data_IF_198542742033
#
_entry.id   IF_198542742033
#
_cell.length_a   1.000
_cell.length_b   1.000
_cell.length_c   1.000
_cell.angle_alpha   90.00
_cell.angle_beta   90.00
_cell.angle_gamma   90.00
#
_symmetry.space_group_name_H-M   'P 1'
#
loop_
_entity.id
_entity.type
_entity.pdbx_description
1 polymer ?
#
# COMPACT_ATOMS: atom_id res chain seq x y z
N UNK A 1 31.31 -22.52 22.87
CA UNK A 1 29.97 -22.93 23.46
C UNK A 1 29.55 -21.52 23.17
N UNK A 2 28.29 -21.52 21.59
CA UNK A 2 27.68 -20.64 21.06
C UNK A 2 26.33 -19.91 21.79
N UNK A 3 26.38 -18.74 22.43
CA UNK A 3 25.65 -18.06 23.31
C UNK A 3 24.03 -17.58 22.06
N UNK A 4 23.08 -18.52 21.77
CA UNK A 4 22.28 -18.08 21.02
C UNK A 4 21.25 -16.73 21.67
N UNK A 5 21.65 -15.24 20.80
CA UNK A 5 21.04 -14.39 20.85
C UNK A 5 19.27 -14.62 21.10
N UNK A 6 18.76 -14.47 21.53
CA UNK A 6 17.35 -14.37 22.21
C UNK A 6 16.54 -13.37 21.64
N UNK A 7 15.94 -13.10 20.56
CA UNK A 7 15.02 -12.21 19.80
C UNK A 7 13.98 -11.48 20.85
N UNK A 8 14.33 -10.83 21.98
CA UNK A 8 13.45 -10.15 22.33
C UNK A 8 12.24 -9.72 22.22
N UNK A 9 11.02 -10.03 21.63
CA UNK A 9 10.17 -9.68 20.91
C UNK A 9 9.64 -8.38 21.29
N UNK A 10 8.78 -7.55 20.64
CA UNK A 10 8.37 -6.48 21.63
C UNK A 10 7.62 -6.56 22.63
N UNK A 11 7.57 -6.16 23.91
CA UNK A 11 7.01 -6.16 24.99
C UNK A 11 5.30 -6.63 24.99
N UNK A 12 4.33 -7.47 25.57
CA UNK A 12 3.52 -7.61 25.11
C UNK A 12 2.19 -5.83 25.76
N UNK A 13 1.59 -5.73 24.79
CA UNK A 13 0.98 -4.64 24.95
C UNK A 13 -0.13 -4.86 26.35
N UNK A 14 -0.38 -4.32 27.53
CA UNK A 14 -1.54 -4.82 28.12
C UNK A 14 -2.76 -4.38 27.67
N UNK A 15 -3.48 -4.57 27.57
CA UNK A 15 -4.64 -4.00 27.18
C UNK A 15 -4.81 -3.50 25.50
N UNK A 16 -4.69 -4.08 24.63
CA UNK A 16 -4.59 -3.91 22.88
C UNK A 16 -5.94 -3.27 22.81
N UNK A 17 -5.90 -1.65 22.54
CA UNK A 17 -7.03 -1.22 22.19
C UNK A 17 -7.72 -2.18 21.23
N UNK A 18 -8.94 -1.68 21.24
CA UNK A 18 -10.40 -2.64 20.33
C UNK A 18 -9.99 -2.03 18.81
N UNK A 19 -9.90 -3.04 17.89
CA UNK A 19 -9.89 -2.99 16.32
C UNK A 19 -10.36 -1.46 15.52
N UNK A 20 -11.94 -1.49 16.60
CA UNK A 20 -12.46 -0.36 15.65
C UNK A 20 -11.20 1.30 16.14
N UNK A 21 -11.03 1.00 17.39
CA UNK A 21 -10.60 2.36 18.20
C UNK A 21 -8.85 2.58 17.26
N UNK A 22 -8.07 1.64 16.77
CA UNK A 22 -7.07 1.30 16.01
C UNK A 22 -7.37 2.10 14.54
N UNK A 23 -8.36 1.59 14.23
CA UNK A 23 -8.75 1.99 12.50
C UNK A 23 -9.18 3.61 12.99
N UNK A 24 -9.70 4.48 13.49
CA UNK A 24 -10.29 5.51 14.01
C UNK A 24 -9.01 6.70 13.92
N UNK A 25 -8.02 5.77 15.02
CA UNK A 25 -6.86 7.00 15.31
C UNK A 25 -6.08 6.80 14.12
N UNK A 26 -5.84 5.42 13.44
CA UNK A 26 -4.92 5.89 11.92
C UNK A 26 -5.82 6.62 10.62
N UNK A 27 -6.98 6.51 10.57
CA UNK A 27 -7.92 7.61 9.71
C UNK A 27 -7.27 9.13 10.17
N UNK A 28 -7.59 9.25 11.95
CA UNK A 28 -7.35 10.54 11.82
C UNK A 28 -5.76 11.05 11.86
N UNK A 29 -4.92 10.36 11.93
CA UNK A 29 -3.30 10.73 11.35
C UNK A 29 -3.36 10.92 10.41
N UNK A 30 -3.61 9.99 9.22
CA UNK A 30 -3.86 10.20 7.73
C UNK A 30 -4.57 11.53 7.74
N UNK A 31 -5.45 12.12 8.54
CA UNK A 31 -5.92 13.26 7.94
C UNK A 31 -5.34 14.44 8.17
N UNK A 32 -4.64 13.94 9.57
CA UNK A 32 -3.88 15.00 9.91
C UNK A 32 -2.49 15.49 8.92
N UNK A 33 -2.17 14.28 8.33
CA UNK A 33 -1.05 14.25 7.81
C UNK A 33 -1.41 15.25 6.01
N UNK A 34 -2.85 15.64 5.85
CA UNK A 34 -3.30 15.92 5.10
C UNK A 34 -3.56 14.80 3.67
N UNK A 35 -3.38 13.42 4.12
CA UNK A 35 -4.14 12.54 3.25
C UNK A 35 -5.50 12.57 3.05
N UNK A 36 -5.76 12.81 1.65
CA UNK A 36 -6.91 12.50 1.01
C UNK A 36 -7.19 10.74 0.80
N UNK A 37 -8.69 10.42 1.03
CA UNK A 37 -9.08 9.21 0.73
C UNK A 37 -9.88 9.21 -0.37
N UNK A 38 -9.41 8.46 -1.71
CA UNK A 38 -9.99 8.71 -2.94
C UNK A 38 -11.07 7.30 -3.07
N UNK A 39 -12.21 7.05 -3.59
CA UNK A 39 -12.94 5.95 -3.14
C UNK A 39 -13.31 6.01 -5.33
N UNK A 40 -12.59 4.72 -5.45
CA UNK A 40 -12.31 4.46 -7.15
C UNK A 40 -13.77 3.56 -7.20
N UNK A 41 -14.51 3.72 -8.43
CA UNK A 41 -15.89 2.70 -9.20
C UNK A 41 -15.02 2.28 -9.53
N UNK A 42 -14.70 1.03 -10.19
CA UNK A 42 -13.96 0.12 -11.46
C UNK A 42 -14.86 -0.38 -12.04
N UNK A 43 -14.75 -1.00 -13.35
CA UNK A 43 -15.63 -2.17 -13.87
C UNK A 43 -14.93 -3.41 -13.44
N UNK A 44 -15.60 -4.53 -13.84
CA UNK A 44 -15.11 -5.92 -13.08
C UNK A 44 -14.44 -6.24 -14.00
N UNK A 45 -14.27 -5.69 -15.38
CA UNK A 45 -13.38 -6.00 -16.44
C UNK A 45 -11.94 -5.43 -16.25
N UNK A 46 -12.23 -4.16 -16.04
CA UNK A 46 -10.91 -3.20 -15.81
C UNK A 46 -10.15 -3.51 -14.26
N UNK A 47 -11.12 -4.43 -13.03
CA UNK A 47 -10.78 -4.71 -12.22
C UNK A 47 -9.21 -5.84 -12.21
N UNK A 48 -10.17 -7.33 -13.22
CA UNK A 48 -8.96 -8.22 -13.57
C UNK A 48 -7.75 -7.61 -14.45
N UNK A 49 -7.78 -6.81 -15.21
CA UNK A 49 -6.39 -5.81 -16.24
C UNK A 49 -5.75 -5.30 -14.43
N UNK A 50 -6.46 -4.32 -13.99
CA UNK A 50 -5.53 -3.79 -12.93
C UNK A 50 -4.92 -5.45 -12.04
N UNK A 51 -5.52 -6.44 -11.86
CA UNK A 51 -4.83 -6.77 -10.77
C UNK A 51 -3.67 -8.11 -11.52
N UNK A 52 -3.76 -8.30 -13.10
CA UNK A 52 -2.91 -8.06 -14.03
C UNK A 52 -1.40 -7.38 -13.34
N UNK A 53 -1.48 -6.08 -13.52
CA UNK A 53 -0.44 -5.42 -13.79
C UNK A 53 0.02 -4.86 -13.04
N UNK A 54 -1.00 -4.97 -11.39
CA UNK A 54 -0.23 -5.16 -10.45
C UNK A 54 1.11 -5.77 -9.89
N UNK A 55 0.61 -7.72 -10.45
CA UNK A 55 1.14 -8.47 -10.35
C UNK A 55 2.78 -8.57 -11.15
N UNK A 56 2.41 -7.74 -12.48
CA UNK A 56 3.73 -7.44 -13.85
C UNK A 56 4.50 -6.48 -12.67
N UNK A 57 3.94 -5.45 -12.30
CA UNK A 57 4.87 -4.56 -11.18
C UNK A 57 5.27 -4.87 -10.51
N UNK A 58 4.97 -6.09 -9.64
CA UNK A 58 5.84 -7.04 -8.41
C UNK A 58 4.82 -6.91 -6.72
N UNK A 59 3.77 -5.56 -7.15
CA UNK A 59 3.25 -5.52 -6.22
C UNK A 59 2.19 -6.80 -5.66
N UNK A 60 2.10 -7.00 -4.07
CA UNK A 60 1.55 -7.90 -3.58
C UNK A 60 -0.33 -7.61 -3.40
N UNK A 61 -1.16 -8.51 -3.35
CA UNK A 61 -2.38 -8.10 -3.08
C UNK A 61 -3.01 -7.49 -2.12
N UNK A 62 -2.27 -7.12 -0.98
CA UNK A 62 -2.27 -6.22 -0.09
C UNK A 62 -1.95 -4.67 -0.68
N UNK A 63 -1.54 -4.37 -1.62
CA UNK A 63 -1.29 -3.18 -1.71
C UNK A 63 -1.89 -2.79 -2.85
N UNK A 64 -2.83 -3.27 -3.50
CA UNK A 64 -3.93 -2.39 -4.36
C UNK A 64 -4.30 -1.22 -4.57
N UNK A 65 -3.92 -0.67 -3.43
CA UNK A 65 -4.34 0.59 -3.22
C UNK A 65 -2.97 1.54 -3.55
N UNK A 66 -1.64 1.28 -3.12
CA UNK A 66 -0.54 1.20 -3.18
C UNK A 66 -0.07 1.82 -4.95
N UNK A 67 -0.61 0.70 -5.72
CA UNK A 67 -0.41 0.44 -7.01
C UNK A 67 -1.36 1.34 -7.95
N UNK A 68 -2.20 1.49 -7.47
CA UNK A 68 -3.43 2.47 -7.84
C UNK A 68 -2.51 4.07 -7.30
N UNK A 69 -2.00 4.51 -6.90
CA UNK A 69 -1.49 5.26 -6.24
C UNK A 69 -0.37 5.73 -6.94
N UNK A 70 0.30 5.04 -6.88
CA UNK A 70 2.02 4.83 -7.78
C UNK A 70 1.49 5.00 -9.25
N UNK A 71 0.26 4.39 -10.08
CA UNK A 71 -0.31 4.37 -11.48
C UNK A 71 -0.39 5.89 -11.62
N UNK A 72 -1.41 6.65 -10.73
CA UNK A 72 -2.20 7.81 -10.80
C UNK A 72 -1.06 8.84 -11.12
N UNK A 73 0.25 8.61 -10.12
CA UNK A 73 1.03 9.43 -9.84
C UNK A 73 2.03 9.79 -11.17
N UNK A 74 2.28 7.99 -11.40
CA UNK A 74 3.03 7.95 -12.70
C UNK A 74 2.41 8.74 -13.80
N UNK A 75 1.12 8.35 -14.42
CA UNK A 75 0.78 9.28 -15.38
C UNK A 75 0.46 10.85 -15.03
N UNK A 76 0.24 11.12 -13.68
CA UNK A 76 0.65 12.50 -13.63
C UNK A 76 1.40 12.70 -13.43
N UNK A 77 2.83 12.59 -14.05
CA UNK A 77 4.25 12.60 -14.09
C UNK A 77 4.58 13.10 -12.80
N UNK A 78 4.06 12.60 -11.68
CA UNK A 78 4.57 13.19 -10.25
C UNK A 78 5.16 12.23 -9.98
N UNK A 79 6.47 12.18 -8.61
CA UNK A 79 6.99 11.59 -8.00
C UNK A 79 6.55 10.67 -7.30
N UNK A 80 6.71 9.30 -7.27
CA UNK A 80 6.27 8.25 -6.44
C UNK A 80 7.28 8.10 -5.41
N UNK A 81 7.14 8.21 -3.94
CA UNK A 81 8.20 7.81 -2.82
C UNK A 81 7.66 6.19 -2.45
N UNK A 82 6.97 5.52 -2.75
CA UNK A 82 7.18 3.62 -2.92
C UNK A 82 8.60 3.02 -3.77
N UNK A 83 8.27 1.85 -3.59
CA UNK A 83 9.15 1.05 -4.34
C UNK A 83 8.80 1.16 -5.76
N UNK A 84 10.34 1.37 -6.59
CA UNK A 84 10.40 1.34 -8.13
C UNK A 84 9.52 0.19 -9.07
N UNK A 85 8.70 0.57 -10.03
CA UNK A 85 7.94 -0.51 -10.09
C UNK A 85 8.30 0.10 -11.66
N UNK A 86 7.99 -0.89 -12.78
CA UNK A 86 7.61 -0.89 -14.48
C UNK A 86 6.74 -1.36 -14.94
N UNK A 87 5.48 -0.44 -15.54
CA UNK A 87 4.97 -0.76 -16.01
C UNK A 87 4.94 -1.32 -17.77
N UNK A 88 4.24 -2.43 -17.88
CA UNK A 88 4.19 -3.08 -19.24
C UNK A 88 3.44 -1.91 -20.29
N UNK A 89 3.31 -0.53 -20.21
CA UNK A 89 2.39 0.38 -20.63
C UNK A 89 3.86 0.87 -21.79
N UNK A 90 5.33 0.86 -21.31
CA UNK A 90 6.20 1.99 -21.67
C UNK A 90 6.73 0.91 -22.73
N UNK A 91 6.08 0.13 -24.15
CA UNK A 91 6.71 -0.54 -25.10
C UNK A 91 5.98 0.68 -26.17
N UNK A 92 5.90 1.58 -26.32
CA UNK A 92 5.44 2.36 -27.49
C UNK A 92 5.76 4.21 -27.05
N UNK A 93 6.53 4.59 -27.02
CA UNK A 93 7.06 5.96 -27.17
C UNK A 93 8.47 5.94 -28.22
#
# INVERSE_FOLDING_TARGET
MTIKAVRLGRPPVLNPKPPAQRTRESKARAKAQGCVDYNLIVEPDIDALFNQLRSDAGFSPREKSQFFAALILRVSNKPWLGPSFTLPIEVGA
#
